data_IF_488937025366
#
_entry.id   IF_488937025366
#
_cell.length_a   1.000
_cell.length_b   1.000
_cell.length_c   1.000
_cell.angle_alpha   90.00
_cell.angle_beta   90.00
_cell.angle_gamma   90.00
#
_symmetry.space_group_name_H-M   'P 1'
#
loop_
_entity.id
_entity.type
_entity.pdbx_description
1 polymer ?
#
# COMPACT_ATOMS: atom_id res chain seq x y z
N UNK A 1 61.61 22.09 -44.24
CA UNK A 1 62.93 21.38 -43.49
C UNK A 1 62.63 20.62 -41.90
N UNK A 2 62.70 19.05 -42.24
CA UNK A 2 62.89 18.26 -41.56
C UNK A 2 61.52 17.88 -40.16
N UNK A 3 60.78 17.01 -40.48
CA UNK A 3 61.36 15.25 -39.83
C UNK A 3 61.40 15.10 -38.49
N UNK A 4 60.68 14.89 -37.60
CA UNK A 4 61.03 13.28 -37.08
C UNK A 4 59.80 13.10 -35.86
N UNK A 5 58.91 12.05 -35.89
CA UNK A 5 58.87 10.72 -35.65
C UNK A 5 59.39 10.54 -34.21
N UNK A 6 58.75 10.13 -33.93
CA UNK A 6 58.96 8.91 -32.40
C UNK A 6 57.50 8.51 -32.00
N UNK A 7 57.49 7.59 -32.68
CA UNK A 7 56.37 6.40 -32.09
C UNK A 7 56.58 5.60 -30.50
N UNK A 8 56.26 5.85 -29.50
CA UNK A 8 56.52 4.83 -28.36
C UNK A 8 55.10 4.47 -27.50
N UNK A 9 55.05 3.00 -27.96
CA UNK A 9 54.14 2.39 -27.58
C UNK A 9 54.19 2.19 -26.19
N UNK A 10 52.86 3.07 -25.20
CA UNK A 10 52.32 1.61 -24.20
C UNK A 10 51.57 1.84 -23.81
N UNK A 11 51.29 0.22 -23.66
CA UNK A 11 50.19 -0.29 -23.61
C UNK A 11 49.78 0.21 -22.66
N UNK A 12 47.84 0.55 -22.44
CA UNK A 12 46.88 0.57 -21.84
C UNK A 12 46.91 -0.68 -21.46
N UNK A 13 46.90 -0.97 -20.10
CA UNK A 13 46.68 -2.19 -18.47
C UNK A 13 44.91 -1.46 -18.95
N UNK A 14 44.12 -2.72 -19.28
CA UNK A 14 42.62 -2.94 -19.30
C UNK A 14 42.34 -2.87 -17.65
N UNK A 15 42.16 -1.83 -16.98
CA UNK A 15 41.33 -1.18 -15.89
C UNK A 15 40.01 -2.38 -16.08
N UNK A 16 40.00 -2.90 -14.63
CA UNK A 16 38.86 -3.54 -14.55
C UNK A 16 37.35 -3.11 -14.94
N UNK A 17 36.74 -4.21 -15.22
CA UNK A 17 35.28 -4.16 -15.18
C UNK A 17 34.27 -3.99 -13.91
N UNK A 18 34.40 -2.65 -13.29
CA UNK A 18 33.74 -2.74 -11.62
C UNK A 18 32.40 -3.31 -12.50
N UNK A 19 32.26 -4.83 -11.73
CA UNK A 19 30.69 -4.70 -12.13
C UNK A 19 29.79 -4.25 -10.79
N UNK A 20 29.26 -3.08 -10.70
CA UNK A 20 28.41 -2.56 -9.75
C UNK A 20 27.64 -4.14 -9.87
N UNK A 21 27.68 -4.94 -8.52
CA UNK A 21 27.24 -5.98 -8.29
C UNK A 21 25.31 -5.23 -8.06
N UNK A 22 24.49 -4.82 -9.18
CA UNK A 22 23.30 -4.70 -8.84
C UNK A 22 22.61 -5.79 -7.55
N UNK A 23 22.86 -5.25 -6.76
CA UNK A 23 22.03 -5.83 -5.03
C UNK A 23 20.07 -5.87 -5.79
N UNK A 24 20.25 -6.95 -6.10
CA UNK A 24 18.70 -7.56 -6.79
C UNK A 24 18.62 -8.12 -5.76
N UNK A 25 17.93 -7.47 -4.55
CA UNK A 25 16.93 -7.62 -3.68
C UNK A 25 16.00 -8.74 -3.96
N UNK A 26 16.02 -10.49 -3.60
CA UNK A 26 14.92 -11.18 -4.10
C UNK A 26 14.10 -10.67 -4.16
N UNK A 27 12.58 -10.92 -4.66
CA UNK A 27 11.30 -10.37 -4.16
C UNK A 27 10.85 -11.24 -3.46
N UNK A 28 10.39 -11.16 -2.53
CA UNK A 28 9.49 -12.65 -1.48
C UNK A 28 8.84 -13.28 -2.32
N UNK A 29 8.32 -14.35 -2.31
CA UNK A 29 7.45 -15.11 -3.38
C UNK A 29 5.84 -14.31 -3.02
N UNK A 30 4.94 -14.40 -3.81
CA UNK A 30 3.90 -14.07 -3.69
C UNK A 30 2.87 -14.64 -3.20
N UNK A 31 3.21 -15.82 -3.05
CA UNK A 31 2.57 -17.00 -1.51
C UNK A 31 2.73 -16.97 0.18
N UNK A 32 3.68 -16.05 -0.05
CA UNK A 32 4.29 -15.49 1.43
C UNK A 32 3.19 -14.42 1.69
N UNK A 33 3.30 -13.46 1.14
CA UNK A 33 2.63 -11.88 1.25
C UNK A 33 0.95 -12.36 1.05
N UNK A 34 0.59 -13.45 0.17
CA UNK A 34 -0.71 -13.71 0.55
C UNK A 34 -1.15 -14.38 2.07
N UNK A 35 -0.48 -15.20 2.30
CA UNK A 35 -0.69 -16.41 3.30
C UNK A 35 -0.78 -14.87 4.45
N UNK A 36 0.90 -14.11 4.97
CA UNK A 36 0.62 -13.06 5.62
C UNK A 36 -0.69 -12.13 5.95
N UNK A 37 -0.91 -12.08 5.04
CA UNK A 37 -2.38 -10.65 4.59
C UNK A 37 -3.60 -11.85 5.37
N UNK A 38 -3.51 -13.27 4.79
CA UNK A 38 -4.50 -14.06 5.38
C UNK A 38 -4.58 -14.07 6.75
N UNK A 39 -3.55 -14.64 7.60
CA UNK A 39 -2.99 -14.72 9.46
C UNK A 39 -3.35 -13.37 9.64
N UNK A 40 -3.03 -12.01 9.65
CA UNK A 40 -3.38 -11.02 10.07
C UNK A 40 -5.13 -10.85 9.63
N UNK A 41 -5.71 -11.02 9.03
CA UNK A 41 -7.26 -10.64 8.65
C UNK A 41 -7.88 -12.06 9.63
N UNK A 42 -7.45 -13.01 10.37
CA UNK A 42 -7.61 -14.37 10.85
C UNK A 42 -7.54 -13.98 11.93
N UNK A 43 -6.41 -13.42 12.58
CA UNK A 43 -6.40 -12.46 14.16
C UNK A 43 -7.02 -11.64 14.28
N UNK A 44 -7.69 -10.69 13.48
CA UNK A 44 -8.91 -9.85 13.36
C UNK A 44 -10.54 -10.48 13.72
N UNK A 45 -10.34 -11.57 13.14
CA UNK A 45 -12.46 -12.71 13.61
C UNK A 45 -11.55 -13.94 12.96
N UNK A 46 -11.18 -14.48 14.20
CA UNK A 46 -10.41 -15.87 13.92
C UNK A 46 -11.51 -16.94 13.54
N UNK A 47 -12.97 -16.58 13.55
CA UNK A 47 -14.17 -17.26 13.50
C UNK A 47 -14.66 -17.77 12.17
N UNK A 48 -14.08 -16.85 11.41
CA UNK A 48 -14.40 -16.61 9.91
C UNK A 48 -14.00 -17.14 9.01
N UNK A 49 -14.73 -17.86 8.38
CA UNK A 49 -13.43 -18.42 6.92
C UNK A 49 -13.00 -17.18 6.17
N UNK A 50 -11.68 -16.80 5.58
CA UNK A 50 -11.25 -15.95 5.42
C UNK A 50 -11.22 -16.78 3.46
N UNK A 51 -11.65 -15.67 2.86
CA UNK A 51 -11.95 -15.95 1.14
C UNK A 51 -11.03 -14.95 0.95
N UNK A 52 -9.91 -14.75 0.51
CA UNK A 52 -9.04 -14.11 -0.25
C UNK A 52 -9.08 -14.31 -1.70
N UNK A 53 -9.77 -13.10 -2.48
CA UNK A 53 -10.28 -13.12 -4.08
C UNK A 53 -8.89 -13.42 -4.94
N UNK A 54 -8.84 -13.91 -5.90
CA UNK A 54 -7.13 -13.86 -6.46
C UNK A 54 -6.84 -12.47 -6.45
N UNK A 55 -5.85 -12.64 -5.55
CA UNK A 55 -4.78 -11.25 -5.40
C UNK A 55 -3.94 -11.35 -6.98
N UNK A 56 -4.15 -9.99 -7.23
CA UNK A 56 -3.64 -9.46 -9.17
C UNK A 56 -2.46 -9.63 -9.14
N UNK A 57 -2.03 -9.89 -10.24
CA UNK A 57 -0.12 -10.12 -9.93
C UNK A 57 0.18 -8.93 -10.21
N UNK A 58 1.07 -8.51 -9.20
CA UNK A 58 1.77 -6.87 -8.87
C UNK A 58 3.43 -7.68 -9.26
N UNK A 59 3.95 -6.47 -10.24
CA UNK A 59 5.55 -6.78 -9.97
C UNK A 59 5.93 -6.10 -8.28
N UNK A 60 5.28 -5.26 -8.05
CA UNK A 60 6.16 -4.62 -6.73
C UNK A 60 5.79 -6.02 -5.14
N UNK A 61 5.10 -6.78 -5.54
CA UNK A 61 4.50 -7.68 -4.40
C UNK A 61 5.66 -8.42 -3.71
N UNK A 62 6.11 -8.06 -2.22
CA UNK A 62 7.36 -8.70 -1.85
C UNK A 62 8.30 -7.93 -1.79
N UNK A 63 8.77 -6.60 -2.59
CA UNK A 63 9.60 -5.72 -2.48
C UNK A 63 9.88 -4.80 -1.42
N UNK A 64 11.32 -5.03 -0.86
CA UNK A 64 11.41 -4.21 0.49
C UNK A 64 11.57 -2.86 0.56
N UNK A 65 10.63 -2.26 -0.46
CA UNK A 65 10.42 -0.85 -0.34
C UNK A 65 9.18 -0.45 0.00
N UNK A 66 8.70 1.10 0.16
CA UNK A 66 7.86 1.55 -0.37
C UNK A 66 6.42 0.37 -0.81
N UNK A 67 6.60 0.21 -2.16
CA UNK A 67 5.48 -0.57 -2.78
C UNK A 67 5.43 -1.42 -2.24
N UNK A 68 6.28 -2.70 -2.00
CA UNK A 68 6.25 -3.95 -1.40
C UNK A 68 4.99 -3.49 0.02
N UNK A 69 5.79 -2.87 0.40
CA UNK A 69 5.09 -2.38 1.74
C UNK A 69 3.06 -1.95 1.75
N UNK A 70 3.07 -1.09 0.16
CA UNK A 70 1.93 -0.88 0.21
C UNK A 70 0.92 -1.70 -0.47
N UNK A 71 1.44 -3.16 -0.65
CA UNK A 71 0.75 -4.20 -1.31
C UNK A 71 0.29 -4.81 -0.10
N UNK A 72 1.50 -5.05 0.78
CA UNK A 72 1.26 -6.15 1.79
C UNK A 72 0.28 -5.65 2.77
N UNK A 73 -0.34 -4.41 3.32
CA UNK A 73 -1.33 -3.57 2.96
C UNK A 73 -3.03 -3.73 2.26
N UNK A 74 -3.02 -3.40 1.39
CA UNK A 74 -3.76 -3.83 0.11
C UNK A 74 -4.01 -5.02 0.05
N UNK A 75 -3.02 -6.55 0.38
CA UNK A 75 -3.55 -7.60 0.34
C UNK A 75 -4.25 -8.27 1.21
N UNK A 76 -4.05 -7.23 2.62
CA UNK A 76 -4.42 -7.42 3.54
C UNK A 76 -6.16 -6.66 4.12
N UNK A 77 -6.10 -5.63 3.26
CA UNK A 77 -6.95 -4.59 3.51
C UNK A 77 -8.70 -5.69 2.22
N UNK A 78 -7.83 -6.22 0.83
CA UNK A 78 -8.71 -7.34 0.38
C UNK A 78 -9.62 -8.52 1.40
N UNK A 79 -8.39 -8.88 2.39
CA UNK A 79 -8.86 -9.87 3.27
C UNK A 79 -9.93 -9.44 4.12
N UNK A 80 -9.27 -8.39 4.71
CA UNK A 80 -10.83 -7.38 5.73
C UNK A 80 -12.13 -7.52 5.22
N UNK A 81 -11.87 -6.94 3.79
CA UNK A 81 -13.22 -6.77 2.89
C UNK A 81 -13.90 -7.74 3.02
N UNK A 82 -13.26 -9.11 2.31
CA UNK A 82 -13.80 -10.74 2.23
C UNK A 82 -14.46 -11.00 3.12
N UNK A 83 -13.70 -11.07 4.75
CA UNK A 83 -14.25 -11.51 5.61
C UNK A 83 -15.29 -10.71 5.93
N UNK A 84 -15.77 -9.04 5.93
CA UNK A 84 -16.46 -8.78 6.35
C UNK A 84 -17.85 -8.91 5.18
N UNK A 85 -17.93 -9.09 3.98
CA UNK A 85 -19.17 -9.86 3.19
C UNK A 85 -19.53 -10.98 3.49
N UNK A 86 -18.85 -12.14 4.21
CA UNK A 86 -19.09 -13.10 5.25
C UNK A 86 -20.14 -12.98 6.02
N UNK A 87 -20.34 -11.92 7.05
CA UNK A 87 -20.80 -11.10 7.68
C UNK A 87 -22.21 -11.20 7.65
N UNK A 88 -23.44 -11.34 8.69
CA UNK A 88 -24.90 -11.20 8.20
C UNK A 88 -25.36 -10.46 9.40
N UNK A 89 -26.36 -9.58 9.13
CA UNK A 89 -26.70 -8.71 10.40
C UNK A 89 -25.31 -7.85 10.97
N UNK A 90 -26.80 -7.49 12.02
CA UNK A 90 -25.26 -6.44 13.23
C UNK A 90 -24.98 -7.75 13.96
N UNK A 91 -23.82 -8.06 13.99
CA UNK A 91 -22.77 -9.29 14.52
C UNK A 91 -22.26 -8.47 15.38
N UNK A 92 -21.03 -9.51 16.48
CA UNK A 92 -20.09 -8.93 16.69
C UNK A 92 -18.84 -8.72 15.76
N UNK A 93 -18.42 -9.78 15.39
CA UNK A 93 -17.49 -9.76 13.94
C UNK A 93 -17.70 -9.05 12.85
N UNK A 94 -18.73 -8.34 12.64
CA UNK A 94 -19.24 -7.03 11.41
C UNK A 94 -18.56 -5.98 12.26
N UNK A 95 -18.98 -6.28 13.17
CA UNK A 95 -18.55 -4.64 14.06
C UNK A 95 -16.97 -4.43 14.43
N UNK A 96 -16.63 -5.43 14.82
CA UNK A 96 -14.87 -5.53 15.08
C UNK A 96 -14.04 -5.44 13.59
N UNK A 97 -14.65 -6.47 12.62
CA UNK A 97 -14.20 -6.55 10.66
C UNK A 97 -14.32 -4.98 10.67
N UNK A 98 -15.47 -4.36 10.26
CA UNK A 98 -15.60 -2.82 10.31
C UNK A 98 -14.76 -1.65 10.81
N UNK A 99 -14.57 -1.92 12.48
CA UNK A 99 -14.03 -0.98 12.96
C UNK A 99 -12.28 -0.86 12.55
N UNK A 100 -11.72 -2.47 11.97
CA UNK A 100 -10.60 -2.80 11.96
C UNK A 100 -10.47 -2.25 10.53
N UNK A 101 -11.09 -2.64 9.37
CA UNK A 101 -10.99 -2.30 8.40
C UNK A 101 -11.01 -0.45 7.98
N UNK A 102 -11.63 0.07 8.75
CA UNK A 102 -11.74 1.81 9.16
C UNK A 102 -10.41 2.11 9.38
N UNK A 103 -9.36 1.32 10.70
CA UNK A 103 -8.52 1.92 11.18
C UNK A 103 -7.58 1.84 9.93
N UNK A 104 -7.16 0.41 9.43
CA UNK A 104 -6.52 0.30 8.21
C UNK A 104 -6.31 0.99 7.51
N UNK A 105 -7.88 1.05 6.87
CA UNK A 105 -7.84 2.48 5.07
C UNK A 105 -7.26 3.75 5.42
N UNK A 106 -7.89 3.89 6.64
CA UNK A 106 -7.63 5.59 6.80
C UNK A 106 -6.03 5.65 7.68
N UNK A 107 -5.33 4.73 8.28
CA UNK A 107 -3.99 4.60 8.87
C UNK A 107 -2.99 4.37 7.42
N UNK A 108 -3.30 3.80 6.50
CA UNK A 108 -2.99 3.57 4.97
C UNK A 108 -3.13 4.81 4.39
N UNK A 109 -3.59 5.43 4.08
CA UNK A 109 -3.70 6.61 3.09
C UNK A 109 -3.03 7.81 4.02
N UNK A 110 -3.33 8.02 5.20
CA UNK A 110 -2.81 9.24 5.67
C UNK A 110 -1.13 8.87 5.51
N UNK A 111 -0.79 7.35 5.95
CA UNK A 111 1.07 7.19 5.81
C UNK A 111 1.13 7.25 4.33
N UNK A 112 0.38 6.43 3.23
CA UNK A 112 0.83 6.58 1.60
C UNK A 112 0.99 8.18 1.36
N UNK A 113 0.06 8.95 1.60
CA UNK A 113 0.23 10.43 1.16
C UNK A 113 1.06 11.34 2.03
N UNK A 114 1.87 11.10 2.91
CA UNK A 114 2.99 11.95 3.51
C UNK A 114 4.22 11.20 3.05
N UNK A 115 4.14 9.66 2.84
CA UNK A 115 5.43 9.22 2.31
C UNK A 115 5.70 9.24 1.03
N UNK A 116 4.69 8.69 0.13
CA UNK A 116 4.85 8.19 -1.44
C UNK A 116 4.42 10.07 -1.96
N UNK A 117 3.05 10.23 -2.25
CA UNK A 117 2.37 11.22 -2.92
C UNK A 117 2.98 12.48 -2.49
N UNK A 118 3.19 13.08 -1.61
CA UNK A 118 3.71 14.19 -1.49
C UNK A 118 5.02 14.36 -1.92
N UNK A 119 5.90 13.16 -1.98
CA UNK A 119 7.34 13.23 -2.50
C UNK A 119 7.26 13.12 -3.57
N UNK A 120 5.94 12.90 -4.63
CA UNK A 120 6.18 12.92 -6.08
C UNK A 120 5.23 13.71 -6.76
N UNK A 121 4.66 15.17 -5.88
CA UNK A 121 3.89 15.57 -6.09
C UNK A 121 4.64 16.73 -7.47
N UNK A 122 5.72 17.20 -7.25
CA UNK A 122 5.96 17.90 -7.67
C UNK A 122 6.90 17.65 -9.18
N UNK A 123 7.33 16.46 -9.12
CA UNK A 123 7.78 16.04 -10.65
C UNK A 123 6.43 15.94 -11.32
N UNK A 124 6.17 16.66 -12.51
CA UNK A 124 5.43 16.67 -13.43
C UNK A 124 4.40 15.07 -14.24
N UNK A 125 5.46 14.50 -14.48
CA UNK A 125 5.50 12.82 -14.33
C UNK A 125 4.19 12.03 -13.75
N UNK A 126 4.07 12.73 -12.63
CA UNK A 126 3.58 12.22 -11.10
C UNK A 126 2.45 12.98 -10.44
N UNK A 127 2.86 13.90 -10.70
CA UNK A 127 1.53 15.12 -10.30
C UNK A 127 0.36 14.72 -10.60
N UNK A 128 0.00 14.32 -11.58
CA UNK A 128 -1.75 14.16 -11.96
C UNK A 128 -1.83 12.60 -10.89
N UNK A 129 -0.99 11.31 -11.00
CA UNK A 129 -1.51 10.27 -10.19
C UNK A 129 -1.30 10.86 -8.77
N UNK A 130 -0.63 11.73 -7.93
CA UNK A 130 -0.42 12.03 -6.52
C UNK A 130 -2.02 12.54 -6.16
N UNK A 131 -2.30 13.55 -7.56
CA UNK A 131 -3.32 14.29 -6.98
C UNK A 131 -4.91 13.16 -6.83
N UNK A 132 -4.47 12.40 -7.84
CA UNK A 132 -5.91 11.40 -8.40
C UNK A 132 -6.09 10.35 -7.01
N UNK A 133 -5.01 9.98 -6.74
CA UNK A 133 -4.68 9.25 -5.67
C UNK A 133 -5.44 9.51 -4.28
N UNK A 134 -5.43 11.03 -3.78
CA UNK A 134 -5.67 12.05 -2.93
C UNK A 134 -6.85 12.21 -3.17
N UNK A 135 -7.42 11.99 -3.89
CA UNK A 135 -9.08 12.38 -4.68
C UNK A 135 -9.93 11.11 -3.71
N UNK A 136 -9.47 10.36 -4.58
CA UNK A 136 -9.80 8.90 -3.98
C UNK A 136 -9.81 8.33 -3.01
N UNK A 137 -8.62 8.72 -2.00
CA UNK A 137 -8.82 8.65 -0.73
C UNK A 137 -9.58 9.46 0.18
N UNK A 138 -10.04 10.70 0.01
CA UNK A 138 -11.26 11.35 0.60
C UNK A 138 -12.32 10.95 -0.24
N UNK A 139 -13.03 10.14 -1.27
CA UNK A 139 -14.46 9.45 -1.67
C UNK A 139 -14.07 8.23 -0.54
N UNK A 140 -13.06 7.58 -0.79
CA UNK A 140 -13.31 6.39 0.10
C UNK A 140 -13.59 6.88 1.80
N UNK A 141 -12.92 7.97 2.44
CA UNK A 141 -13.16 8.02 3.62
C UNK A 141 -14.73 8.50 3.66
N UNK A 142 -15.57 9.16 2.44
CA UNK A 142 -17.05 9.72 2.81
C UNK A 142 -17.77 8.32 2.82
N UNK A 143 -17.29 7.50 1.59
CA UNK A 143 -18.15 5.98 1.90
C UNK A 143 -17.58 5.06 3.23
N UNK A 144 -16.56 5.30 4.44
CA UNK A 144 -16.69 4.80 5.39
C UNK A 144 -17.29 5.46 6.39
N UNK A 145 -17.53 7.31 6.33
CA UNK A 145 -18.34 7.48 7.22
C UNK A 145 -19.76 7.63 7.08
N UNK A 146 -20.21 7.11 5.54
CA UNK A 146 -21.44 6.98 5.32
C UNK A 146 -22.06 5.85 5.86
N UNK A 147 -20.90 4.91 5.97
CA UNK A 147 -21.43 3.30 6.49
C UNK A 147 -21.20 3.25 7.92
N UNK A 148 -20.09 4.19 8.59
CA UNK A 148 -20.32 4.08 9.57
C UNK A 148 -22.08 4.97 10.53
N UNK A 149 -22.27 5.51 9.93
CA UNK A 149 -23.29 6.52 10.32
C UNK A 149 -24.82 5.33 10.12
N UNK A 150 -24.85 4.35 9.61
CA UNK A 150 -26.13 3.56 9.07
C UNK A 150 -26.27 2.33 10.19
N UNK A 151 -27.56 1.82 10.16
CA UNK A 151 -27.43 0.24 11.15
C UNK A 151 -27.09 -0.90 10.51
N UNK A 152 -25.83 -1.30 10.85
CA UNK A 152 -25.09 -2.14 10.00
C UNK A 152 -26.39 -3.50 9.21
N UNK A 153 -27.29 -4.15 10.05
CA UNK A 153 -28.43 -4.44 9.97
C UNK A 153 -29.11 -4.33 8.66
N UNK A 154 -29.07 -3.07 8.15
CA UNK A 154 -29.96 -2.77 7.48
C UNK A 154 -29.43 -3.55 5.71
N UNK A 155 -30.29 -3.25 4.73
CA UNK A 155 -29.75 -3.79 3.44
C UNK A 155 -29.43 -2.64 2.68
N UNK A 156 -29.24 -1.24 3.46
CA UNK A 156 -28.55 0.00 2.67
C UNK A 156 -26.73 -0.06 3.37
N UNK A 157 -26.46 -0.53 4.73
CA UNK A 157 -25.50 -0.97 4.91
C UNK A 157 -24.36 -1.83 3.69
N UNK A 158 -25.43 -3.14 4.22
CA UNK A 158 -24.59 -4.00 2.67
C UNK A 158 -24.55 -3.36 1.38
N UNK A 159 -25.16 -2.91 0.79
CA UNK A 159 -25.01 -1.86 -0.62
C UNK A 159 -24.21 -0.64 -0.46
N UNK A 160 -24.10 0.11 1.02
CA UNK A 160 -22.91 0.67 0.52
C UNK A 160 -21.41 0.29 0.70
N UNK A 161 -21.69 -1.20 1.54
CA UNK A 161 -20.06 -2.24 1.78
C UNK A 161 -19.50 -2.42 0.69
N UNK A 162 -20.74 -3.09 -0.59
CA UNK A 162 -20.44 -3.02 -1.89
C UNK A 162 -19.24 -1.95 -2.98
N UNK A 163 -20.16 -0.86 -2.70
CA UNK A 163 -19.69 0.20 -3.64
C UNK A 163 -18.63 0.93 -2.91
N UNK A 164 -17.78 0.96 -1.72
CA UNK A 164 -16.70 0.61 -0.64
C UNK A 164 -15.90 -0.10 -1.62
N UNK A 165 -16.18 -1.25 -1.54
CA UNK A 165 -15.36 -2.66 -1.86
C UNK A 165 -14.97 -2.03 -3.27
N UNK A 166 -15.82 -1.91 -4.35
CA UNK A 166 -15.50 -1.80 -5.54
C UNK A 166 -14.92 -0.47 -6.00
N UNK A 167 -14.91 0.50 -5.05
CA UNK A 167 -14.23 1.38 -5.17
C UNK A 167 -12.58 1.53 -4.46
N UNK A 168 -13.12 0.92 -3.52
CA UNK A 168 -11.29 0.75 -3.14
C UNK A 168 -10.77 -0.20 -3.99
N UNK A 169 -10.95 -1.62 -4.25
CA UNK A 169 -10.56 -2.22 -5.18
C UNK A 169 -9.89 -1.91 -6.36
N UNK A 170 -10.67 -0.65 -7.19
CA UNK A 170 -10.25 -0.03 -8.42
C UNK A 170 -9.30 0.83 -7.74
N UNK A 171 -9.32 1.85 -6.85
CA UNK A 171 -8.18 2.28 -6.26
C UNK A 171 -6.71 1.61 -6.40
N UNK A 172 -6.50 0.55 -5.62
CA UNK A 172 -5.44 0.02 -5.37
C UNK A 172 -5.22 -0.96 -6.70
N UNK A 173 -5.78 -0.95 -7.70
CA UNK A 173 -5.48 -1.71 -8.51
C UNK A 173 -4.93 -0.90 -9.69
N UNK A 174 -5.27 0.76 -9.81
CA UNK A 174 -4.51 1.86 -10.52
C UNK A 174 -3.07 2.05 -10.06
N UNK A 175 -3.22 2.18 -8.95
CA UNK A 175 -1.66 2.55 -8.04
C UNK A 175 -0.90 0.89 -8.15
N UNK A 176 -1.58 0.11 -8.15
CA UNK A 176 -0.29 -1.36 -8.36
C UNK A 176 -0.12 -1.30 -9.80
N UNK A 177 -1.18 -1.03 -10.57
CA UNK A 177 -1.00 -1.20 -12.16
C UNK A 177 0.07 -0.06 -12.92
N UNK A 178 -0.65 1.05 -12.78
CA UNK A 178 -0.01 2.48 -13.22
C UNK A 178 0.92 3.13 -12.19
N UNK A 179 0.21 3.38 -10.88
CA UNK A 179 0.67 4.86 -10.55
C UNK A 179 2.13 4.47 -9.93
N UNK A 180 2.31 3.41 -8.99
CA UNK A 180 3.53 2.86 -8.26
C UNK A 180 4.65 2.48 -9.44
N UNK A 181 3.97 2.13 -10.97
CA UNK A 181 5.18 2.09 -11.98
C UNK A 181 5.60 3.51 -12.43
N UNK A 182 5.11 4.44 -12.51
CA UNK A 182 5.31 5.60 -12.70
C UNK A 182 5.65 6.33 -11.55
N UNK A 183 5.68 6.37 -10.59
CA UNK A 183 6.52 6.76 -9.52
C UNK A 183 7.99 6.07 -8.74
N UNK A 184 8.15 4.59 -9.39
CA UNK A 184 8.88 3.75 -9.51
C UNK A 184 9.85 4.65 -10.81
N UNK A 185 9.37 4.89 -11.65
CA UNK A 185 10.34 5.72 -12.32
C UNK A 185 11.16 6.92 -12.15
N UNK A 186 10.31 7.67 -11.32
CA UNK A 186 11.00 8.57 -10.46
C UNK A 186 11.77 8.95 -8.92
N UNK A 187 11.69 7.85 -8.80
CA UNK A 187 12.46 7.47 -7.18
C UNK A 187 13.51 6.70 -7.29
N UNK A 188 14.60 6.86 -6.18
CA UNK A 188 16.07 6.75 -6.28
C UNK A 188 15.44 5.03 -5.79
N UNK A 189 16.25 3.93 -5.35
CA UNK A 189 16.00 2.74 -4.54
C UNK A 189 16.09 3.01 -2.86
N UNK A 190 17.29 4.04 -2.81
CA UNK A 190 17.71 4.80 -1.26
C UNK A 190 15.84 5.38 -1.13
N UNK A 191 15.63 6.17 -1.77
CA UNK A 191 14.37 7.23 -1.12
C UNK A 191 12.95 6.28 -1.10
N UNK A 192 13.10 4.70 -1.72
CA UNK A 192 11.87 3.87 -2.07
C UNK A 192 12.08 3.64 -0.45
N UNK A 193 13.01 2.93 -0.08
CA UNK A 193 13.46 2.52 1.27
C UNK A 193 13.38 3.39 2.15
N UNK A 194 13.60 4.43 2.25
CA UNK A 194 13.41 6.00 3.34
C UNK A 194 11.95 5.93 3.26
N UNK A 195 11.01 6.16 2.18
CA UNK A 195 9.53 6.26 2.65
C UNK A 195 8.92 4.65 3.13
N UNK A 196 9.50 3.94 2.98
CA UNK A 196 9.05 2.68 3.63
C UNK A 196 9.07 3.24 4.93
N UNK A 197 10.34 3.48 5.73
CA UNK A 197 10.75 4.10 6.70
C UNK A 197 9.69 5.02 7.61
N UNK A 198 9.24 6.12 6.66
CA UNK A 198 8.32 6.90 7.12
C UNK A 198 6.72 6.43 7.25
N UNK A 199 6.16 5.79 6.35
CA UNK A 199 4.97 5.10 6.24
C UNK A 199 4.54 4.10 7.43
N UNK A 200 6.00 3.33 7.38
CA UNK A 200 5.45 2.17 8.54
C UNK A 200 5.60 3.63 9.93
N UNK A 201 5.86 4.15 10.39
CA UNK A 201 5.95 5.27 11.70
C UNK A 201 4.97 6.43 10.90
N UNK A 202 4.66 6.59 10.41
CA UNK A 202 3.02 6.83 10.39
C UNK A 202 2.17 6.78 10.73
N UNK A 203 1.75 5.11 10.00
CA UNK A 203 0.59 4.32 9.70
C UNK A 203 0.54 4.31 11.52
N UNK A 204 2.06 3.58 12.13
CA UNK A 204 1.50 3.51 14.02
C UNK A 204 0.93 4.53 14.63
N UNK A 205 1.33 6.22 14.24
CA UNK A 205 0.85 6.92 14.98
C UNK A 205 -0.27 7.63 14.76
N UNK A 206 -0.88 7.17 13.48
CA UNK A 206 -2.90 7.25 13.17
C UNK A 206 -3.16 5.92 13.96
N UNK A 207 -2.75 4.88 14.06
CA UNK A 207 -3.54 3.64 14.73
C UNK A 207 -3.53 3.76 16.29
N UNK A 208 -2.38 4.65 16.70
CA UNK A 208 -2.29 5.10 18.28
C UNK A 208 -3.50 6.11 18.23
N UNK A 209 -3.21 7.25 17.55
CA UNK A 209 -4.15 8.01 17.62
C UNK A 209 -5.89 7.78 17.82
N UNK A 210 -6.05 6.89 17.16
CA UNK A 210 -7.79 5.99 17.08
C UNK A 210 -8.19 5.34 18.08
N UNK A 211 -7.08 4.62 18.70
CA UNK A 211 -6.85 3.95 19.97
C UNK A 211 -7.29 4.82 21.36
N UNK A 212 -6.59 6.10 21.16
CA UNK A 212 -6.99 7.18 21.92
C UNK A 212 -8.23 7.57 22.19
N UNK A 213 -8.79 7.67 21.27
CA UNK A 213 -9.65 8.71 20.35
C UNK A 213 -11.38 7.39 20.86
N UNK A 214 -10.62 5.95 20.45
CA UNK A 214 -12.03 5.63 21.26
C UNK A 214 -11.92 5.27 22.60
N UNK A 215 -10.53 5.30 23.78
CA UNK A 215 -10.74 5.62 25.06
C UNK A 215 -11.46 6.50 25.34
N UNK A 216 -11.69 7.76 24.81
CA UNK A 216 -12.36 9.11 25.57
C UNK A 216 -13.56 9.09 25.18
N UNK A 217 -14.13 8.43 24.19
CA UNK A 217 -15.79 7.94 23.91
C UNK A 217 -16.01 6.70 24.63
N UNK A 218 -15.54 6.27 25.00
CA UNK A 218 -15.73 5.15 26.13
C UNK A 218 -15.71 5.29 28.02
N UNK A 219 -15.41 6.43 28.07
CA UNK A 219 -15.44 7.38 29.19
C UNK A 219 -16.52 8.63 29.32
N UNK A 220 -16.73 8.94 28.29
CA UNK A 220 -17.73 10.17 28.28
C UNK A 220 -19.34 9.50 28.06
#
# INVERSE_FOLDING_TARGET
MRKLVLESEMRAKAGGKGQRAQDRVRPVAPRKAKADAVAKAQAVAPDLAVRIGSTPATKFRGDPDIFGRLVEDHDRHRALLAMLEETKGKSPDRERLFVELVHELKAHAAAEEQALWSSVLRNPATTDFARHAVAEHKEIDDLLADLAARDMASPGWVRRLTALREEYLHHIREEEQEQFVAAEKALSLADRRFMRTVFNRRKQEEKATAEVEKKIRLKA
#
